data_IF_351107627329
#
_entry.id   IF_351107627329
#
_cell.length_a   1.000
_cell.length_b   1.000
_cell.length_c   1.000
_cell.angle_alpha   90.00
_cell.angle_beta   90.00
_cell.angle_gamma   90.00
#
_symmetry.space_group_name_H-M   'P 1'
#
loop_
_entity.id
_entity.type
_entity.pdbx_description
1 polymer ?
#
# COMPACT_ATOMS: atom_id res chain seq x y z
N UNK A 1 -32.30 -17.68 -10.50
CA UNK A 1 -32.11 -15.92 -10.82
C UNK A 1 -31.66 -15.53 -12.04
N UNK A 2 -31.87 -14.22 -12.23
CA UNK A 2 -31.67 -14.20 -13.63
C UNK A 2 -30.01 -13.72 -13.66
N UNK A 3 -29.68 -14.20 -15.09
CA UNK A 3 -28.31 -13.69 -15.72
C UNK A 3 -28.08 -11.80 -15.37
N UNK A 4 -28.85 -11.06 -15.56
CA UNK A 4 -28.90 -9.80 -15.32
C UNK A 4 -28.13 -9.29 -13.95
N UNK A 5 -29.00 -10.43 -12.95
CA UNK A 5 -28.92 -9.66 -11.42
C UNK A 5 -27.77 -10.66 -11.04
N UNK A 6 -26.83 -10.95 -11.94
CA UNK A 6 -25.91 -11.52 -11.21
C UNK A 6 -24.33 -10.91 -11.38
N UNK A 7 -24.92 -10.51 -13.01
CA UNK A 7 -23.92 -9.42 -13.87
C UNK A 7 -23.72 -8.17 -12.90
N UNK A 8 -24.92 -7.60 -12.20
CA UNK A 8 -25.21 -6.90 -11.50
C UNK A 8 -24.44 -6.27 -10.20
N UNK A 9 -24.23 -7.93 -9.76
CA UNK A 9 -23.75 -7.98 -8.37
C UNK A 9 -22.35 -8.41 -8.78
N UNK A 10 -21.80 -8.52 -10.22
CA UNK A 10 -20.15 -8.65 -10.27
C UNK A 10 -19.49 -7.55 -9.93
N UNK A 11 -20.51 -6.29 -10.71
CA UNK A 11 -19.96 -5.36 -10.94
C UNK A 11 -19.66 -4.66 -10.09
N UNK A 12 -19.75 -4.72 -8.63
CA UNK A 12 -20.22 -3.51 -7.35
C UNK A 12 -19.33 -4.69 -6.65
N UNK A 13 -18.34 -5.63 -7.21
CA UNK A 13 -17.41 -6.52 -5.83
C UNK A 13 -15.93 -5.47 -6.22
N UNK A 14 -15.72 -4.86 -7.13
CA UNK A 14 -14.30 -4.19 -7.04
C UNK A 14 -14.56 -2.51 -6.43
N UNK A 15 -15.50 -2.62 -6.05
CA UNK A 15 -15.65 -1.06 -5.18
C UNK A 15 -15.86 -1.40 -3.66
N UNK A 16 -15.91 -2.61 -3.52
CA UNK A 16 -16.28 -3.20 -2.00
C UNK A 16 -14.49 -3.35 -1.75
N UNK A 17 -13.31 -3.34 -2.43
CA UNK A 17 -12.14 -3.42 -2.51
C UNK A 17 -11.26 -2.55 -1.73
N UNK A 18 -11.32 -2.14 -0.57
CA UNK A 18 -10.43 -0.66 -0.66
C UNK A 18 -9.08 -0.95 -0.52
N UNK A 19 -8.67 -0.59 -1.29
CA UNK A 19 -7.13 -0.89 -1.78
C UNK A 19 -6.07 -0.09 -0.69
N UNK A 20 -5.30 -0.78 0.04
CA UNK A 20 -4.06 -0.30 0.83
C UNK A 20 -3.78 1.01 0.06
N UNK A 21 -3.66 1.98 0.44
CA UNK A 21 -2.85 3.25 0.26
C UNK A 21 -1.73 3.71 1.27
N UNK A 22 -0.43 3.33 0.53
CA UNK A 22 0.62 4.12 1.24
C UNK A 22 1.81 4.97 1.26
N UNK A 23 2.75 5.66 1.68
CA UNK A 23 3.32 6.48 1.21
C UNK A 23 4.65 5.61 0.61
N UNK A 24 5.07 5.90 -0.50
CA UNK A 24 6.58 4.87 -1.24
C UNK A 24 7.41 6.17 -1.12
N UNK A 25 8.74 5.59 -0.60
CA UNK A 25 9.70 6.07 -0.23
C UNK A 25 10.95 5.66 -0.88
N UNK A 26 12.05 5.55 -1.88
CA UNK A 26 12.65 4.33 -2.21
C UNK A 26 13.99 4.46 -0.85
N UNK A 27 14.24 5.88 -0.90
CA UNK A 27 15.41 5.66 0.62
C UNK A 27 15.73 7.76 0.28
N UNK A 28 15.02 7.89 2.02
CA UNK A 28 15.24 9.08 2.03
C UNK A 28 15.78 9.66 3.42
N UNK A 29 16.66 10.85 3.69
CA UNK A 29 17.03 11.17 4.68
C UNK A 29 16.44 11.52 5.95
N UNK A 30 16.35 11.35 7.35
CA UNK A 30 15.00 11.00 8.13
C UNK A 30 15.07 12.94 8.89
N UNK A 31 16.41 13.79 8.70
CA UNK A 31 16.17 15.12 8.83
C UNK A 31 15.58 16.01 8.36
N UNK A 32 15.29 15.76 6.43
CA UNK A 32 14.35 16.05 5.54
C UNK A 32 13.67 15.26 4.65
N UNK A 33 12.77 14.83 5.52
CA UNK A 33 11.73 14.01 4.74
C UNK A 33 10.97 14.37 3.91
N UNK A 34 10.97 13.91 2.45
CA UNK A 34 10.05 14.69 1.37
C UNK A 34 8.61 14.47 1.53
N UNK A 35 8.12 15.15 1.07
CA UNK A 35 6.28 15.05 1.32
C UNK A 35 6.21 14.05 -0.34
N UNK A 36 5.39 13.49 0.35
CA UNK A 36 4.75 12.78 -0.99
C UNK A 36 3.46 12.21 -0.22
N UNK A 37 2.46 11.69 -1.41
CA UNK A 37 1.11 11.26 -1.06
C UNK A 37 0.87 9.92 -1.03
N UNK A 38 0.02 9.29 -0.82
CA UNK A 38 -0.40 8.13 -0.82
C UNK A 38 -0.54 7.90 -1.68
N UNK A 39 -0.05 6.50 -2.24
CA UNK A 39 -0.44 6.24 -3.75
C UNK A 39 -1.21 4.48 -3.08
N UNK A 40 -1.90 3.44 -4.04
CA UNK A 40 -2.58 2.76 -4.28
C UNK A 40 -1.34 1.60 -4.42
N UNK A 41 -1.55 0.47 -3.40
CA UNK A 41 -0.50 -0.50 -3.16
C UNK A 41 -1.06 -1.68 -4.21
N UNK A 42 -0.35 -2.44 -4.57
CA UNK A 42 -0.59 -3.68 -5.55
C UNK A 42 -1.67 -4.55 -4.69
N UNK A 43 -2.27 -5.37 -5.51
CA UNK A 43 -3.09 -6.05 -5.13
C UNK A 43 -2.55 -7.27 -4.44
N UNK A 44 -3.03 -7.33 -2.88
CA UNK A 44 -2.55 -8.45 -2.25
C UNK A 44 -0.99 -8.01 -0.87
N UNK A 45 -0.66 -6.43 -1.18
CA UNK A 45 -0.55 -5.79 -0.26
C UNK A 45 -1.71 -5.47 1.00
N UNK A 46 -0.58 -6.13 2.52
CA UNK A 46 -1.40 -6.33 3.78
C UNK A 46 -0.83 -4.80 4.51
N UNK A 47 0.18 -4.36 4.65
CA UNK A 47 0.53 -3.31 5.39
C UNK A 47 1.36 -2.50 4.70
N UNK A 48 1.66 -1.61 5.33
CA UNK A 48 2.61 -0.13 4.51
C UNK A 48 3.88 -0.29 6.08
N UNK A 49 5.17 -0.46 4.93
CA UNK A 49 6.14 -0.36 6.15
C UNK A 49 7.05 0.80 6.25
N UNK A 50 7.48 1.37 7.08
CA UNK A 50 9.19 2.04 7.12
C UNK A 50 10.10 1.41 7.54
N UNK A 51 10.86 1.26 7.33
CA UNK A 51 12.60 0.96 7.86
C UNK A 51 13.35 1.81 7.67
N UNK A 52 14.19 2.08 9.37
CA UNK A 52 14.72 3.00 9.46
C UNK A 52 16.12 2.15 9.71
N UNK A 53 17.33 3.08 8.97
CA UNK A 53 18.59 3.10 9.59
C UNK A 53 19.19 4.44 10.46
N UNK A 54 19.45 4.44 11.78
CA UNK A 54 20.56 5.05 11.94
C UNK A 54 21.08 5.25 12.03
N UNK A 55 22.37 4.21 11.71
CA UNK A 55 23.77 4.73 11.20
C UNK A 55 23.97 5.82 10.08
N UNK A 56 23.07 5.19 8.89
CA UNK A 56 22.97 6.13 7.94
C UNK A 56 22.18 7.66 7.97
N UNK A 57 21.12 7.31 9.21
CA UNK A 57 20.02 8.40 9.23
C UNK A 57 18.90 8.35 7.97
N UNK A 58 18.80 7.38 7.19
CA UNK A 58 17.83 6.97 6.46
C UNK A 58 16.62 6.69 6.79
N UNK A 59 15.92 6.57 5.71
CA UNK A 59 14.38 5.29 5.66
C UNK A 59 13.89 5.04 4.43
N UNK A 60 13.02 4.44 4.49
CA UNK A 60 12.37 3.74 3.42
C UNK A 60 11.24 3.31 3.39
N UNK A 61 10.11 3.57 2.72
CA UNK A 61 8.80 3.51 3.30
C UNK A 61 8.19 2.66 1.76
N UNK A 62 7.30 1.79 2.02
CA UNK A 62 7.00 0.56 0.67
C UNK A 62 5.82 0.24 1.04
N UNK A 63 4.60 -0.58 0.23
CA UNK A 63 3.92 -1.29 0.31
C UNK A 63 3.97 -2.94 0.25
N UNK A 64 3.76 -3.62 1.32
CA UNK A 64 4.05 -5.07 1.94
C UNK A 64 3.60 -5.64 1.63
N UNK A 65 3.80 -6.93 0.76
CA UNK A 65 2.69 -8.46 -0.42
C UNK A 65 2.88 -9.04 1.22
N UNK A 66 3.85 -9.68 2.03
CA UNK A 66 3.70 -10.73 3.03
C UNK A 66 4.47 -10.39 4.49
N UNK A 67 3.59 -10.85 5.28
CA UNK A 67 3.76 -10.96 6.88
C UNK A 67 5.26 -9.92 6.79
N UNK A 68 5.77 -9.24 7.84
CA UNK A 68 7.05 -8.69 7.99
C UNK A 68 7.67 -9.49 8.84
N UNK A 69 8.08 -10.61 8.41
CA UNK A 69 8.96 -11.67 8.98
C UNK A 69 10.25 -10.75 9.84
N UNK A 70 10.45 -10.18 10.81
CA UNK A 70 11.60 -9.63 11.46
C UNK A 70 12.93 -9.61 10.95
#
# INVERSE_FOLDING_TARGET
MSAFSLITLLSLIPTLISALKCHQVATANLSNPPETQATECIAGSLACTKLVDYTTKTFTKQCQQFNCTE
#
